data_IF_876192880410
#
_entry.id   IF_876192880410
#
_cell.length_a   1.000
_cell.length_b   1.000
_cell.length_c   1.000
_cell.angle_alpha   90.00
_cell.angle_beta   90.00
_cell.angle_gamma   90.00
#
_symmetry.space_group_name_H-M   'P 1'
#
loop_
_entity.id
_entity.type
_entity.pdbx_description
1 polymer ?
#
# COMPACT_ATOMS: atom_id res chain seq x y z
N UNK A 1 -13.65 4.21 -12.58
CA UNK A 1 -13.51 5.03 -10.73
C UNK A 1 -13.01 4.36 -10.02
N UNK A 2 -12.90 4.37 -9.05
CA UNK A 2 -12.18 3.62 -7.43
C UNK A 2 -12.21 5.16 -6.89
N UNK A 3 -13.63 4.66 -6.05
CA UNK A 3 -13.86 5.57 -4.76
C UNK A 3 -12.86 4.77 -3.78
N UNK A 4 -12.21 5.49 -2.76
CA UNK A 4 -11.34 5.19 -1.70
C UNK A 4 -11.71 5.46 -0.80
N UNK A 5 -11.89 4.79 0.35
CA UNK A 5 -11.68 6.16 1.72
C UNK A 5 -10.82 6.29 2.59
N UNK A 6 -10.44 7.18 2.92
CA UNK A 6 -9.59 7.93 4.34
C UNK A 6 -9.70 8.55 5.09
N UNK A 7 -8.91 8.66 5.74
CA UNK A 7 -9.32 9.04 7.76
C UNK A 7 -8.59 10.53 7.59
N UNK A 8 -9.46 11.22 7.96
CA UNK A 8 -9.26 13.05 7.52
C UNK A 8 -8.26 12.94 8.57
N UNK A 9 -7.91 12.45 9.55
CA UNK A 9 -6.64 12.61 10.69
C UNK A 9 -5.57 12.59 10.21
N UNK A 10 -5.18 11.36 9.38
CA UNK A 10 -3.95 11.23 9.40
C UNK A 10 -3.88 10.66 7.39
N UNK A 11 -5.02 11.48 6.83
CA UNK A 11 -4.98 10.90 5.55
C UNK A 11 -4.24 9.51 4.85
N UNK A 12 -4.61 8.70 5.66
CA UNK A 12 -4.37 7.16 5.70
C UNK A 12 -5.89 6.70 4.77
N UNK A 13 -5.44 6.42 3.52
CA UNK A 13 -6.44 5.40 3.36
C UNK A 13 -5.94 3.88 3.78
N UNK A 14 -7.89 3.65 3.97
CA UNK A 14 -8.46 2.68 5.46
C UNK A 14 -9.19 1.47 4.50
N UNK A 15 -9.73 1.81 3.26
CA UNK A 15 -10.64 1.49 2.39
C UNK A 15 -11.08 1.25 0.96
N UNK A 16 -11.79 0.58 -0.11
CA UNK A 16 -12.00 0.61 -1.27
C UNK A 16 -13.24 0.14 -1.52
N UNK A 17 -14.19 1.23 -1.99
CA UNK A 17 -15.84 1.03 -1.90
C UNK A 17 -15.44 -0.12 -3.15
N UNK A 18 -16.48 -1.36 -3.28
CA UNK A 18 -16.75 -2.18 -4.42
C UNK A 18 -17.74 -2.17 -5.04
N UNK A 19 -17.75 -2.48 -6.01
CA UNK A 19 -18.88 -2.41 -7.10
C UNK A 19 -20.15 -2.64 -6.56
N UNK A 20 -21.20 -2.43 -6.53
CA UNK A 20 -22.78 -2.63 -5.48
C UNK A 20 -22.63 -2.20 -4.06
N UNK A 21 -21.71 -1.42 -3.55
CA UNK A 21 -21.95 -1.11 -2.14
C UNK A 21 -21.78 0.03 -2.27
N UNK A 22 -21.94 0.80 -1.04
CA UNK A 22 -22.36 2.60 -1.03
C UNK A 22 -21.02 2.99 0.07
N UNK A 23 -19.96 3.99 -0.45
CA UNK A 23 -19.63 4.46 0.91
C UNK A 23 -19.93 4.16 2.38
N UNK A 24 -21.05 4.46 2.42
CA UNK A 24 -21.56 4.28 4.08
C UNK A 24 -21.61 2.62 4.76
N UNK A 25 -21.85 1.99 3.68
CA UNK A 25 -21.90 0.25 4.22
C UNK A 25 -20.85 -0.33 4.18
N UNK A 26 -19.60 0.38 3.45
CA UNK A 26 -18.08 -0.34 3.50
C UNK A 26 -17.58 0.95 4.85
N UNK A 27 -17.96 1.79 4.78
CA UNK A 27 -17.53 2.32 6.15
C UNK A 27 -17.68 1.25 7.45
N UNK A 28 -19.61 1.31 7.64
CA UNK A 28 -19.88 0.62 8.72
C UNK A 28 -19.39 -0.71 8.74
N UNK A 29 -19.40 -1.40 7.80
CA UNK A 29 -19.07 -2.88 7.77
C UNK A 29 -17.61 -3.29 7.59
N UNK A 30 -16.43 -2.41 7.09
CA UNK A 30 -14.95 -2.88 6.56
C UNK A 30 -14.31 -1.93 7.59
N UNK A 31 -14.83 -0.44 7.58
CA UNK A 31 -13.63 0.60 7.86
C UNK A 31 -13.65 0.25 9.77
N UNK A 32 -15.27 1.43 10.15
CA UNK A 32 -14.76 0.97 11.61
C UNK A 32 -14.74 0.11 12.29
N UNK A 33 -15.03 -1.24 12.02
CA UNK A 33 -14.45 -2.76 12.56
C UNK A 33 -13.37 -2.70 12.71
N UNK A 34 -12.84 -2.65 11.87
CA UNK A 34 -10.79 -2.41 11.49
C UNK A 34 -10.58 -1.27 12.16
N UNK A 35 -10.55 0.26 11.90
CA UNK A 35 -10.28 0.99 12.41
C UNK A 35 -10.38 2.13 13.57
N UNK A 36 -11.70 1.65 14.43
CA UNK A 36 -12.47 2.40 14.83
C UNK A 36 -13.11 4.10 14.56
N UNK A 37 -13.42 4.37 15.54
CA UNK A 37 -14.44 6.06 15.18
C UNK A 37 -15.93 6.00 14.84
N UNK A 38 -16.34 7.42 13.78
CA UNK A 38 -17.60 7.15 13.98
C UNK A 38 -17.03 7.52 12.19
N UNK A 39 -18.23 7.65 11.09
CA UNK A 39 -18.31 7.89 9.79
C UNK A 39 -17.98 9.56 9.48
N UNK A 40 -17.94 10.20 10.82
CA UNK A 40 -17.31 11.38 10.71
C UNK A 40 -16.17 11.72 10.48
N UNK A 41 -15.60 10.41 10.63
CA UNK A 41 -13.83 10.69 10.85
C UNK A 41 -13.38 10.10 9.40
N UNK A 42 -14.10 9.84 8.60
CA UNK A 42 -13.39 9.68 7.63
C UNK A 42 -14.13 10.15 6.09
N UNK A 43 -13.90 10.41 5.22
CA UNK A 43 -13.81 11.17 3.87
C UNK A 43 -13.20 10.00 2.64
N UNK A 44 -14.22 10.23 1.61
CA UNK A 44 -13.77 9.55 0.34
C UNK A 44 -13.32 10.65 -1.06
N UNK A 45 -12.43 9.85 -1.75
CA UNK A 45 -11.94 10.78 -3.05
C UNK A 45 -12.38 9.18 -4.14
N UNK A 46 -12.23 10.13 -5.09
CA UNK A 46 -12.73 9.16 -6.39
C UNK A 46 -11.99 9.55 -7.19
N UNK A 47 -11.02 8.16 -7.82
CA UNK A 47 -9.56 8.65 -8.31
C UNK A 47 -9.38 7.19 -9.93
N UNK A 48 -8.29 7.25 -10.48
CA UNK A 48 -8.52 6.56 -11.12
C UNK A 48 -6.64 5.72 -11.29
N UNK A 49 -6.08 6.30 -10.23
CA UNK A 49 -4.72 6.16 -10.43
C UNK A 49 -4.24 4.99 -9.06
N UNK A 50 -3.63 4.15 -9.66
CA UNK A 50 -3.32 2.96 -9.23
C UNK A 50 -2.53 3.49 -8.11
N UNK A 51 -1.76 4.38 -7.98
CA UNK A 51 -0.73 4.47 -6.78
C UNK A 51 -0.81 6.06 -6.54
N UNK A 52 -1.26 6.43 -5.54
CA UNK A 52 -0.91 7.97 -5.08
C UNK A 52 -0.98 8.00 -3.51
N UNK A 53 -0.49 8.95 -3.01
CA UNK A 53 -0.64 9.86 -1.63
C UNK A 53 -1.32 11.29 -1.56
N UNK A 54 -1.84 10.88 -0.41
CA UNK A 54 -3.09 11.95 0.13
C UNK A 54 -2.54 13.30 0.57
N UNK A 55 -2.08 14.43 0.15
CA UNK A 55 -2.04 15.77 0.67
C UNK A 55 -2.40 16.58 1.14
N UNK A 56 -2.43 17.68 1.93
CA UNK A 56 -3.24 18.33 2.15
C UNK A 56 -2.81 19.98 1.58
N UNK A 57 -3.75 20.23 0.97
CA UNK A 57 -3.13 21.60 0.05
C UNK A 57 -4.23 22.38 -0.21
N UNK A 58 -3.81 23.91 0.43
CA UNK A 58 -4.67 24.66 0.73
C UNK A 58 -6.31 24.89 1.21
N UNK A 59 -6.13 23.51 2.43
CA UNK A 59 -7.54 23.14 2.97
C UNK A 59 -8.28 22.25 2.18
N UNK A 60 -7.60 21.82 0.89
CA UNK A 60 -8.09 20.46 0.30
C UNK A 60 -7.20 19.62 0.39
N UNK A 61 -8.10 18.03 0.27
CA UNK A 61 -7.45 16.83 -0.13
C UNK A 61 -7.04 16.86 -1.46
N UNK A 62 -5.86 16.63 -1.74
CA UNK A 62 -4.99 16.40 -3.17
C UNK A 62 -4.87 15.18 -3.24
N UNK A 63 -5.32 14.62 -4.66
CA UNK A 63 -4.39 12.89 -5.18
C UNK A 63 -2.95 13.46 -5.66
N UNK A 64 -1.99 13.28 -5.07
CA UNK A 64 -1.00 13.09 -5.74
C UNK A 64 -0.62 11.81 -5.94
N UNK A 65 -0.43 11.76 -7.22
CA UNK A 65 0.41 10.46 -7.90
C UNK A 65 1.71 10.40 -7.55
N UNK A 66 1.80 9.22 -6.69
CA UNK A 66 2.76 8.56 -5.98
C UNK A 66 4.06 8.36 -7.17
N UNK A 67 5.33 8.28 -7.26
CA UNK A 67 5.95 6.80 -7.96
C UNK A 67 5.69 5.88 -7.46
N UNK A 68 5.39 5.02 -8.70
CA UNK A 68 5.62 3.51 -7.79
C UNK A 68 6.71 2.72 -6.91
N UNK A 69 6.34 2.08 -6.26
CA UNK A 69 7.50 1.45 -5.48
C UNK A 69 8.27 0.77 -6.37
N UNK A 70 9.88 1.33 -6.10
CA UNK A 70 10.89 0.69 -6.74
C UNK A 70 10.40 -0.81 -6.15
N UNK A 71 10.85 -1.46 -8.19
CA UNK A 71 11.09 -3.01 -7.95
C UNK A 71 11.74 -3.70 -7.00
N UNK A 72 10.39 -4.49 -6.52
CA UNK A 72 11.52 -5.42 -5.28
C UNK A 72 12.16 -6.36 -5.89
N UNK A 73 13.97 -6.38 -5.24
CA UNK A 73 15.30 -6.92 -5.88
C UNK A 73 15.08 -8.52 -6.90
N UNK A 74 15.13 -8.84 -7.58
CA UNK A 74 14.84 -10.23 -7.76
C UNK A 74 14.87 -11.18 -7.45
N UNK A 75 14.07 -12.00 -6.84
CA UNK A 75 14.40 -13.18 -5.53
C UNK A 75 15.27 -14.29 -5.79
N UNK A 76 16.41 -14.24 -5.43
CA UNK A 76 17.94 -15.00 -5.84
C UNK A 76 17.42 -16.30 -6.23
N UNK A 77 17.35 -16.52 -7.43
CA UNK A 77 17.36 -17.71 -8.30
C UNK A 77 18.35 -19.21 -7.70
N UNK A 78 17.45 -20.13 -8.26
CA UNK A 78 18.29 -21.66 -7.88
C UNK A 78 19.78 -21.49 -7.97
N UNK A 79 20.24 -20.66 -9.09
CA UNK A 79 21.62 -20.52 -9.53
C UNK A 79 23.16 -19.71 -8.75
N UNK A 80 21.78 -18.81 -7.87
CA UNK A 80 22.59 -17.46 -7.22
C UNK A 80 22.76 -18.32 -6.05
N UNK A 81 22.01 -19.39 -5.31
CA UNK A 81 22.02 -20.53 -4.20
C UNK A 81 23.34 -21.38 -4.66
N UNK A 82 23.38 -21.33 -5.31
CA UNK A 82 24.63 -22.59 -6.26
C UNK A 82 25.87 -21.95 -5.87
N UNK A 83 25.52 -20.96 -6.43
CA UNK A 83 27.42 -19.81 -6.96
C UNK A 83 27.47 -19.59 -5.52
N UNK A 84 26.18 -19.02 -4.13
CA UNK A 84 26.92 -18.96 -2.79
C UNK A 84 27.92 -20.00 -2.39
N UNK A 85 26.90 -21.20 -2.28
CA UNK A 85 27.24 -22.71 -1.68
C UNK A 85 28.70 -22.96 -1.85
N UNK A 86 28.87 -22.66 -3.90
CA UNK A 86 29.93 -22.87 -4.23
C UNK A 86 31.75 -21.75 -4.05
N UNK A 87 31.12 -20.52 -3.97
CA UNK A 87 31.96 -19.60 -3.05
C UNK A 87 31.98 -19.97 -1.81
N UNK A 88 30.91 -20.41 -0.64
CA UNK A 88 31.36 -20.61 0.74
C UNK A 88 32.24 -22.04 0.85
N UNK A 89 32.27 -22.85 0.06
CA UNK A 89 32.97 -24.01 -0.27
C UNK A 89 34.40 -23.80 -0.11
N UNK A 90 34.60 -22.98 -1.19
CA UNK A 90 35.53 -22.83 -2.18
C UNK A 90 36.63 -21.59 -0.97
N UNK A 91 35.56 -20.74 0.15
CA UNK A 91 36.33 -20.48 0.96
C UNK A 91 36.67 -21.18 2.33
N UNK A 92 36.29 -22.56 2.42
CA UNK A 92 36.31 -23.30 3.57
C UNK A 92 37.77 -24.23 3.30
N UNK A 93 37.55 -24.61 1.87
CA UNK A 93 38.97 -25.22 0.98
C UNK A 93 39.89 -24.48 1.24
N UNK A 94 40.14 -23.35 0.86
CA UNK A 94 40.94 -21.93 1.08
C UNK A 94 41.76 -21.57 2.35
N UNK A 95 40.69 -22.10 3.54
CA UNK A 95 41.16 -21.56 5.04
C UNK A 95 40.80 -20.35 5.29
N UNK A 96 40.01 -19.44 4.28
CA UNK A 96 39.86 -18.34 4.93
C UNK A 96 38.55 -17.97 5.72
#
# INVERSE_FOLDING_TARGET
>A
MREIIYRKSDLTCVGTVTEGMTIEQEIELNVIPNYGGSFENYDFIETDVKYFDLELIDEKVTVVASKAPDPLPPEPTYEDYLLDLDFRLSMVELGL
#
